data_IF_421321355203
#
_entry.id   IF_421321355203
#
_cell.length_a   1.000
_cell.length_b   1.000
_cell.length_c   1.000
_cell.angle_alpha   90.00
_cell.angle_beta   90.00
_cell.angle_gamma   90.00
#
_symmetry.space_group_name_H-M   'P 1'
#
loop_
_entity.id
_entity.type
_entity.pdbx_description
1 polymer ?
#
# COMPACT_ATOMS: atom_id res chain seq x y z
N UNK A 1 48.36 19.96 24.71
CA UNK A 1 47.78 20.62 24.22
C UNK A 1 45.98 20.10 24.28
N UNK A 2 45.31 19.73 26.36
CA UNK A 2 44.15 19.30 25.98
C UNK A 2 43.38 20.68 26.58
N UNK A 3 41.87 20.52 26.61
CA UNK A 3 40.97 21.52 27.21
C UNK A 3 39.91 22.53 25.80
N UNK A 4 39.27 21.92 25.00
CA UNK A 4 38.59 22.58 24.48
C UNK A 4 37.04 21.37 23.95
N UNK A 5 36.66 20.76 25.27
CA UNK A 5 35.36 19.88 25.02
C UNK A 5 35.06 20.20 26.39
N UNK A 6 34.78 21.33 27.37
CA UNK A 6 34.27 21.38 28.53
C UNK A 6 32.66 22.14 28.89
N UNK A 7 33.12 23.11 27.08
CA UNK A 7 31.56 23.52 26.86
C UNK A 7 30.70 23.06 26.08
N UNK A 8 30.29 21.71 26.80
CA UNK A 8 28.81 21.30 26.22
C UNK A 8 28.02 21.92 26.68
N UNK A 9 27.38 23.11 26.24
CA UNK A 9 26.34 24.30 26.88
C UNK A 9 25.45 23.03 27.31
N UNK A 10 24.96 23.59 28.54
CA UNK A 10 23.94 22.55 29.10
C UNK A 10 22.78 23.27 28.43
N UNK A 11 22.09 22.73 27.31
CA UNK A 11 20.63 22.61 27.02
C UNK A 11 19.93 22.82 27.80
N UNK A 12 18.74 23.94 27.72
CA UNK A 12 17.73 23.68 28.75
C UNK A 12 16.98 23.06 28.54
N UNK A 13 16.41 22.03 29.73
CA UNK A 13 16.23 20.20 29.35
C UNK A 13 14.55 20.41 28.80
N UNK A 14 14.15 21.80 28.46
CA UNK A 14 13.11 21.73 27.49
C UNK A 14 13.09 21.55 26.09
N UNK A 15 14.77 21.97 25.96
CA UNK A 15 14.78 21.63 24.36
C UNK A 15 15.39 20.55 23.88
N UNK A 16 15.82 19.39 24.75
CA UNK A 16 16.05 17.99 24.81
C UNK A 16 14.97 17.75 22.81
N UNK A 17 15.69 17.13 22.32
CA UNK A 17 15.17 16.64 20.79
C UNK A 17 13.86 16.02 20.95
N UNK A 18 13.03 16.22 20.33
CA UNK A 18 11.73 15.06 20.87
C UNK A 18 12.38 13.38 20.83
N UNK A 19 12.02 12.68 21.99
CA UNK A 19 12.45 11.39 22.43
C UNK A 19 11.42 10.37 21.00
N UNK A 20 12.15 9.77 19.93
CA UNK A 20 11.61 8.87 19.01
C UNK A 20 11.51 7.66 18.88
N UNK A 21 12.31 7.40 20.19
CA UNK A 21 12.44 6.03 20.24
C UNK A 21 10.90 5.12 20.69
N UNK A 22 10.27 5.92 20.99
CA UNK A 22 8.94 5.16 20.61
C UNK A 22 7.93 4.87 19.56
N UNK A 23 8.66 5.18 18.59
CA UNK A 23 7.94 5.05 16.51
C UNK A 23 8.60 3.35 17.12
N UNK A 24 7.49 2.75 16.75
CA UNK A 24 7.50 1.02 15.97
C UNK A 24 8.38 0.57 15.32
N UNK A 25 9.53 -0.10 15.60
CA UNK A 25 10.68 -0.01 14.38
C UNK A 25 10.06 -0.63 12.97
N UNK A 26 8.78 -1.05 13.38
CA UNK A 26 8.12 -1.70 11.80
C UNK A 26 8.33 -0.31 11.13
N UNK A 27 8.42 0.83 11.41
CA UNK A 27 8.18 2.21 10.13
C UNK A 27 9.71 2.72 10.06
N UNK A 28 11.08 1.56 10.46
CA UNK A 28 11.83 2.18 9.98
C UNK A 28 12.87 1.77 8.64
N UNK A 29 14.33 2.40 8.67
CA UNK A 29 14.44 2.25 7.29
C UNK A 29 14.41 1.27 6.22
N UNK A 30 14.89 0.23 6.98
CA UNK A 30 15.22 -1.30 6.39
C UNK A 30 13.91 -1.95 5.67
N UNK A 31 12.57 -2.09 7.17
CA UNK A 31 11.16 -2.14 6.94
C UNK A 31 10.39 -1.37 5.65
N UNK A 32 10.93 -0.22 5.52
CA UNK A 32 10.08 0.49 4.86
C UNK A 32 10.93 0.71 3.54
N UNK A 33 12.07 -0.04 3.22
CA UNK A 33 12.95 -0.27 2.04
C UNK A 33 12.32 -1.36 1.71
N UNK A 34 12.08 -2.70 2.23
CA UNK A 34 11.97 -3.64 1.94
C UNK A 34 10.66 -3.55 1.44
N UNK A 35 9.93 -3.23 2.26
CA UNK A 35 8.17 -2.75 1.69
C UNK A 35 8.26 -2.05 0.10
N UNK A 36 8.98 -1.00 0.14
CA UNK A 36 9.20 -0.29 -1.42
C UNK A 36 9.42 -1.43 -2.40
N UNK A 37 10.74 -1.89 -2.37
CA UNK A 37 10.93 -3.45 -3.22
C UNK A 37 10.20 -4.44 -3.24
N UNK A 38 9.51 -4.71 -2.39
CA UNK A 38 8.45 -5.59 -2.87
C UNK A 38 7.50 -5.14 -3.76
N UNK A 39 7.12 -3.61 -3.67
CA UNK A 39 5.99 -3.17 -4.07
C UNK A 39 6.33 -2.61 -5.72
N UNK A 40 7.83 -2.29 -5.66
CA UNK A 40 8.42 -2.24 -7.01
C UNK A 40 8.13 -3.71 -7.92
N UNK A 41 8.27 -4.79 -7.14
CA UNK A 41 8.24 -6.20 -7.68
C UNK A 41 7.35 -6.38 -8.33
N UNK A 42 5.88 -6.07 -7.40
CA UNK A 42 4.81 -6.41 -7.68
C UNK A 42 4.07 -5.93 -9.16
N UNK A 43 4.53 -4.70 -9.44
CA UNK A 43 4.64 -3.76 -10.32
C UNK A 43 5.55 -4.41 -12.11
N UNK A 44 6.50 -4.55 -11.80
CA UNK A 44 7.18 -4.92 -12.87
C UNK A 44 6.86 -6.29 -13.05
N UNK A 45 6.38 -7.26 -12.50
CA UNK A 45 5.63 -8.38 -12.86
C UNK A 45 4.27 -8.02 -13.40
N UNK A 46 3.84 -7.23 -12.93
CA UNK A 46 2.50 -6.46 -13.61
C UNK A 46 2.43 -6.33 -15.26
N UNK A 47 3.39 -5.99 -15.37
CA UNK A 47 4.06 -5.03 -16.36
C UNK A 47 4.34 -5.88 -18.01
N UNK A 48 5.16 -7.00 -16.93
CA UNK A 48 5.69 -7.93 -17.87
C UNK A 48 4.57 -9.46 -18.45
N UNK A 49 3.79 -9.53 -17.92
CA UNK A 49 2.01 -10.24 -17.92
C UNK A 49 2.86 -11.54 -17.13
N UNK A 50 3.93 -11.50 -16.68
CA UNK A 50 3.89 -12.83 -15.47
C UNK A 50 3.30 -13.08 -14.40
N UNK A 51 2.91 -13.98 -14.17
CA UNK A 51 1.98 -14.64 -13.35
C UNK A 51 1.80 -15.56 -12.75
N UNK A 52 3.24 -16.49 -13.10
CA UNK A 52 3.46 -17.68 -12.63
C UNK A 52 3.75 -17.85 -11.23
N UNK A 53 4.75 -16.60 -10.32
CA UNK A 53 4.94 -16.32 -9.17
C UNK A 53 4.16 -15.39 -8.61
N UNK A 54 3.29 -15.18 -7.75
CA UNK A 54 3.06 -14.38 -6.82
C UNK A 54 3.67 -13.97 -5.45
N UNK A 55 4.62 -14.50 -5.72
CA UNK A 55 5.30 -14.24 -3.95
C UNK A 55 6.04 -12.82 -3.77
N UNK A 56 5.34 -12.24 -4.97
CA UNK A 56 6.07 -10.58 -4.80
C UNK A 56 5.14 -9.27 -4.55
N UNK A 57 3.99 -9.76 -4.87
CA UNK A 57 2.40 -9.87 -3.96
C UNK A 57 2.87 -9.84 -2.42
N UNK A 58 3.03 -11.02 -1.81
CA UNK A 58 2.92 -11.42 -0.63
C UNK A 58 3.57 -10.18 0.51
N UNK A 59 4.55 -9.70 0.08
CA UNK A 59 5.19 -8.51 0.72
C UNK A 59 4.77 -8.01 0.86
N UNK A 60 4.18 -6.68 -0.14
CA UNK A 60 3.84 -5.69 0.14
C UNK A 60 2.36 -5.80 1.20
N UNK A 61 1.56 -6.79 0.52
CA UNK A 61 0.03 -6.94 0.96
C UNK A 61 0.23 -7.20 2.60
N UNK A 62 1.46 -8.24 2.96
CA UNK A 62 1.78 -8.31 4.45
C UNK A 62 2.14 -7.25 4.88
N UNK A 63 2.53 -6.40 4.59
CA UNK A 63 3.66 -5.52 5.30
C UNK A 63 1.68 -4.17 5.75
N UNK A 64 1.39 -3.72 4.41
CA UNK A 64 -0.23 -3.13 4.34
C UNK A 64 -0.57 -3.90 5.60
N UNK A 65 -1.09 -4.80 5.65
CA UNK A 65 -1.95 -5.35 6.41
C UNK A 65 -1.91 -5.57 7.93
N UNK A 66 0.26 -5.62 8.56
CA UNK A 66 0.59 -5.49 9.59
C UNK A 66 0.09 -3.85 9.69
N UNK A 67 0.58 -2.88 8.81
CA UNK A 67 0.11 -1.67 9.51
C UNK A 67 -1.10 -1.38 9.69
N UNK A 68 -1.93 -2.40 9.17
CA UNK A 68 -3.74 -1.98 9.49
C UNK A 68 -3.93 -2.04 10.93
N UNK A 69 -3.31 -3.50 11.18
CA UNK A 69 -3.41 -4.32 12.56
C UNK A 69 -2.78 -3.08 13.56
N UNK A 70 -2.02 -2.87 12.94
CA UNK A 70 -0.76 -1.47 13.73
C UNK A 70 -1.49 -0.21 14.61
N UNK A 71 -2.85 0.03 13.44
CA UNK A 71 -3.54 1.23 13.23
C UNK A 71 -4.68 0.72 14.15
N UNK A 72 -5.30 -0.38 14.14
CA UNK A 72 -6.02 -0.93 14.74
C UNK A 72 -5.73 -0.81 16.67
N UNK A 73 -4.37 -1.47 16.71
CA UNK A 73 -3.90 -1.59 17.94
C UNK A 73 -4.14 0.11 18.94
N UNK A 74 -3.30 1.69 17.77
CA UNK A 74 -2.98 2.41 18.36
C UNK A 74 -4.25 2.93 18.50
N UNK A 75 -5.36 2.72 17.88
CA UNK A 75 -7.10 3.60 17.52
C UNK A 75 -7.55 3.07 18.78
N UNK A 76 -7.09 1.75 19.11
CA UNK A 76 -8.66 0.91 19.99
C UNK A 76 -8.17 1.17 21.30
N UNK A 77 -6.98 1.64 22.02
CA UNK A 77 -6.15 2.06 23.17
C UNK A 77 -7.18 3.25 23.90
N UNK A 78 -8.20 3.00 24.74
CA UNK A 78 -8.44 3.86 25.39
C UNK A 78 -7.41 4.27 26.39
N UNK A 79 -7.41 6.13 26.49
CA UNK A 79 -6.41 6.27 27.05
C UNK A 79 -6.91 5.96 28.82
N UNK A 80 -5.71 5.85 29.27
CA UNK A 80 -6.31 5.81 31.01
C UNK A 80 -6.27 6.98 31.92
N UNK A 81 -6.93 7.28 32.66
CA UNK A 81 -7.35 8.67 33.56
C UNK A 81 -5.57 9.24 33.87
N UNK A 82 -4.74 8.22 34.57
CA UNK A 82 -3.78 8.63 35.05
C UNK A 82 -2.56 9.01 34.67
N UNK A 83 -1.97 8.56 33.71
CA UNK A 83 -0.68 8.25 32.57
C UNK A 83 -0.37 9.93 32.66
N UNK A 84 0.93 10.12 32.82
CA UNK A 84 1.75 11.41 32.36
C UNK A 84 1.60 11.51 30.60
N UNK A 85 0.04 11.99 30.15
CA UNK A 85 -0.58 12.21 29.03
C UNK A 85 0.25 12.58 27.72
N UNK A 86 1.05 12.97 28.15
CA UNK A 86 1.49 13.89 26.71
C UNK A 86 2.61 12.91 26.23
N UNK A 87 3.32 12.30 26.91
CA UNK A 87 4.51 11.62 25.86
C UNK A 87 4.31 10.34 25.36
N UNK A 88 3.21 9.42 26.05
CA UNK A 88 2.79 8.25 25.02
C UNK A 88 1.42 8.95 24.21
N UNK A 89 0.79 9.73 24.50
CA UNK A 89 0.00 10.43 23.57
C UNK A 89 0.33 11.08 22.29
N UNK A 90 1.97 11.53 22.68
CA UNK A 90 2.41 11.96 21.25
C UNK A 90 3.34 10.65 20.73
N UNK A 91 3.73 10.09 21.09
CA UNK A 91 4.39 8.51 20.43
C UNK A 91 2.96 7.51 19.86
N UNK A 92 2.05 7.63 20.91
CA UNK A 92 0.91 6.77 20.08
C UNK A 92 0.64 7.70 19.31
N UNK A 93 0.37 9.13 18.48
CA UNK A 93 0.12 9.83 17.63
C UNK A 93 0.55 9.82 16.30
N UNK A 94 2.52 9.25 16.59
CA UNK A 94 3.62 9.05 15.32
C UNK A 94 3.01 7.82 14.87
N UNK A 95 2.99 6.74 15.84
CA UNK A 95 2.35 5.80 14.98
C UNK A 95 1.26 5.46 14.41
N UNK A 96 0.44 5.64 14.84
CA UNK A 96 -1.28 6.72 14.22
C UNK A 96 -0.69 6.70 12.72
N UNK A 97 0.00 8.27 12.25
CA UNK A 97 0.20 8.38 11.27
C UNK A 97 1.08 7.55 10.35
N UNK A 98 2.53 7.50 10.89
CA UNK A 98 3.18 6.14 10.29
C UNK A 98 2.27 4.90 9.40
N UNK A 99 1.29 4.67 10.16
CA UNK A 99 0.49 3.35 10.41
C UNK A 99 -0.62 3.85 9.00
N UNK A 100 -1.22 4.74 8.75
CA UNK A 100 -1.86 5.49 8.12
C UNK A 100 -1.08 5.85 6.97
N UNK A 101 0.21 6.23 6.84
CA UNK A 101 0.52 6.91 5.89
C UNK A 101 1.08 5.35 4.73
N UNK A 102 1.27 4.45 5.33
CA UNK A 102 1.52 2.95 4.59
C UNK A 102 0.15 2.42 4.48
N UNK A 103 -0.90 2.88 5.25
CA UNK A 103 -2.10 2.30 4.41
C UNK A 103 -2.58 2.80 3.21
N UNK A 104 -2.48 4.18 3.23
CA UNK A 104 -2.80 5.35 1.85
C UNK A 104 -1.99 4.71 0.80
N UNK A 105 -0.81 4.74 1.13
CA UNK A 105 0.17 4.00 -0.03
C UNK A 105 0.29 2.83 -0.31
N UNK A 106 -0.53 2.00 0.27
CA UNK A 106 -0.56 0.43 0.56
C UNK A 106 -1.80 0.16 -0.22
N UNK A 107 -2.67 0.96 -0.20
CA UNK A 107 -4.28 1.00 -0.82
C UNK A 107 -4.08 1.76 -2.24
N UNK A 108 -3.55 2.75 -2.44
CA UNK A 108 -3.25 3.23 -3.96
C UNK A 108 -2.45 2.60 -4.69
N UNK A 109 -1.60 1.84 -4.21
CA UNK A 109 -0.65 0.83 -5.08
C UNK A 109 -1.65 -1.01 -5.40
N UNK A 110 -2.73 -1.04 -4.38
CA UNK A 110 -3.33 -1.89 -4.58
C UNK A 110 -4.37 -1.96 -5.45
N UNK A 111 -4.95 -0.15 -5.70
CA UNK A 111 -6.25 -0.19 -6.50
C UNK A 111 -5.15 0.15 -8.20
N UNK A 112 -4.22 0.71 -8.08
CA UNK A 112 -3.72 1.11 -9.07
C UNK A 112 -2.85 -0.05 -9.95
N UNK A 113 -3.11 -1.35 -9.55
CA UNK A 113 -2.53 -2.72 -9.72
C UNK A 113 -3.38 -3.41 -10.50
N UNK A 114 -4.72 -3.07 -9.44
CA UNK A 114 -6.21 -3.51 -10.16
C UNK A 114 -6.99 -3.11 -10.87
N UNK A 115 -6.39 -1.79 -11.18
CA UNK A 115 -6.88 -0.72 -12.41
C UNK A 115 -6.55 -1.39 -14.08
N UNK A 116 -4.41 -1.65 -13.93
CA UNK A 116 -3.93 -2.07 -14.51
C UNK A 116 -4.07 -3.57 -15.41
N UNK A 117 -4.50 -4.38 -13.91
CA UNK A 117 -4.38 -5.75 -14.41
C UNK A 117 -6.32 -5.29 -15.37
N UNK A 118 -7.48 -5.04 -14.51
CA UNK A 118 -8.55 -5.37 -15.54
C UNK A 118 -8.19 -4.20 -16.83
N UNK A 119 -7.26 -3.20 -16.96
CA UNK A 119 -7.61 -2.58 -18.01
C UNK A 119 -7.10 -2.75 -18.99
N UNK A 120 -5.77 -3.77 -18.67
CA UNK A 120 -4.29 -3.34 -19.30
C UNK A 120 -4.02 -5.23 -19.91
N UNK A 121 -4.13 -5.98 -18.83
CA UNK A 121 -3.70 -7.08 -18.81
C UNK A 121 -5.39 -8.45 -18.70
N UNK A 122 -6.10 -8.14 -18.40
CA UNK A 122 -7.51 -8.71 -18.50
C UNK A 122 -8.06 -8.90 -19.91
N UNK A 123 -8.03 -8.14 -20.70
CA UNK A 123 -8.35 -8.14 -21.97
C UNK A 123 -7.51 -8.95 -22.84
N UNK A 124 -6.24 -9.19 -22.46
CA UNK A 124 -5.01 -9.26 -23.65
C UNK A 124 -4.99 -11.21 -22.95
N UNK A 125 -5.31 -11.70 -21.94
CA UNK A 125 -5.54 -12.93 -21.36
C UNK A 125 -6.24 -13.39 -21.88
N UNK A 126 -5.68 -14.71 -22.44
CA UNK A 126 -6.70 -16.01 -23.56
C UNK A 126 -7.56 -16.34 -22.28
N UNK A 127 -8.52 -17.08 -22.74
CA UNK A 127 -9.70 -17.60 -21.89
C UNK A 127 -8.93 -18.70 -21.78
N UNK A 128 -9.29 -19.05 -20.46
CA UNK A 128 -8.24 -20.47 -19.61
C UNK A 128 -7.02 -20.60 -19.10
N UNK A 129 -6.60 -19.54 -18.93
CA UNK A 129 -5.61 -19.03 -17.96
C UNK A 129 -5.78 -18.81 -16.47
N UNK A 130 -5.72 -19.81 -15.46
CA UNK A 130 -6.09 -20.00 -14.06
C UNK A 130 -5.33 -18.80 -13.64
N UNK A 131 -3.96 -18.29 -13.84
CA UNK A 131 -3.07 -17.44 -13.10
C UNK A 131 -3.79 -16.28 -12.74
N UNK A 132 -5.06 -15.56 -14.39
CA UNK A 132 -4.87 -14.16 -13.81
C UNK A 132 -5.88 -14.51 -12.37
N UNK A 133 -6.85 -15.11 -12.51
CA UNK A 133 -8.06 -15.09 -11.61
C UNK A 133 -7.01 -15.01 -9.79
N UNK A 134 -6.35 -15.88 -10.05
CA UNK A 134 -5.49 -16.02 -8.57
C UNK A 134 -5.05 -14.96 -8.41
N UNK A 135 -4.31 -13.71 -9.04
CA UNK A 135 -3.59 -12.64 -8.85
C UNK A 135 -4.40 -11.22 -8.37
N UNK A 136 -5.77 -11.66 -9.01
CA UNK A 136 -6.75 -10.53 -8.74
C UNK A 136 -7.78 -11.17 -7.19
N UNK A 137 -8.03 -12.31 -7.01
CA UNK A 137 -7.89 -12.77 -5.38
C UNK A 137 -7.02 -12.29 -4.79
N UNK A 138 -5.58 -12.34 -4.91
CA UNK A 138 -4.34 -11.70 -3.58
C UNK A 138 -4.35 -10.23 -3.58
N UNK A 139 -4.67 -9.72 -5.03
CA UNK A 139 -5.33 -8.15 -4.60
C UNK A 139 -6.58 -8.01 -3.77
N UNK A 140 -7.52 -8.36 -3.85
CA UNK A 140 -8.17 -8.49 -2.74
C UNK A 140 -8.46 -8.60 -1.40
N UNK A 141 -8.20 -9.97 -1.33
CA UNK A 141 -7.53 -10.05 -0.19
C UNK A 141 -6.63 -9.18 0.90
N UNK A 142 -5.28 -8.70 -0.31
CA UNK A 142 -4.71 -8.27 0.53
C UNK A 142 -5.63 -6.32 0.78
N UNK A 143 -6.37 -6.03 0.05
CA UNK A 143 -6.79 -4.36 0.31
C UNK A 143 -8.34 -4.22 1.60
N UNK A 144 -8.43 -5.71 1.59
CA UNK A 144 -9.70 -5.71 2.65
C UNK A 144 -9.67 -5.14 3.48
N UNK A 145 -8.72 -5.93 4.52
CA UNK A 145 -8.53 -5.31 5.62
C UNK A 145 -7.63 -4.31 5.95
N UNK A 146 -6.39 -3.33 5.36
CA UNK A 146 -6.83 -1.73 5.36
C UNK A 146 -8.11 -0.75 4.94
N UNK A 147 -8.76 -1.52 4.25
CA UNK A 147 -10.29 -0.51 3.48
C UNK A 147 -10.54 -0.85 5.18
N UNK A 148 -11.06 -1.86 5.74
CA UNK A 148 -11.73 -1.81 7.01
C UNK A 148 -11.61 -0.89 8.23
N UNK A 149 -9.66 -1.17 8.31
CA UNK A 149 -9.47 0.02 9.36
C UNK A 149 -9.62 1.11 9.03
N UNK A 150 -9.33 1.84 8.06
CA UNK A 150 -9.25 3.53 7.73
C UNK A 150 -11.30 3.27 7.78
N UNK A 151 -11.94 2.98 7.51
CA UNK A 151 -12.97 3.16 7.70
C UNK A 151 -14.03 2.86 8.99
N UNK A 152 -13.20 1.95 10.19
CA UNK A 152 -13.40 1.93 11.19
C UNK A 152 -12.68 2.86 12.11
N UNK A 153 -11.57 4.02 11.85
CA UNK A 153 -10.61 4.95 12.58
C UNK A 153 -11.49 5.84 11.82
N UNK A 154 -11.96 5.98 10.52
CA UNK A 154 -13.07 7.19 10.50
C UNK A 154 -14.38 7.19 10.86
N UNK A 155 -14.94 6.07 11.43
CA UNK A 155 -16.31 5.65 12.15
C UNK A 155 -16.27 6.29 13.51
N UNK A 156 -14.89 6.03 13.99
CA UNK A 156 -14.36 6.19 15.44
C UNK A 156 -14.30 7.90 15.48
N UNK A 157 -13.65 8.45 14.61
CA UNK A 157 -13.34 10.02 14.91
C UNK A 157 -15.07 10.77 14.83
N UNK A 158 -15.31 10.76 13.40
CA UNK A 158 -16.65 10.87 13.26
C UNK A 158 -17.85 10.73 14.60
N UNK A 159 -17.68 9.45 15.60
CA UNK A 159 -18.45 9.48 16.32
C UNK A 159 -17.96 10.71 18.00
N UNK A 160 -16.78 10.96 17.41
CA UNK A 160 -16.23 11.47 18.66
C UNK A 160 -16.26 13.09 18.52
N UNK A 161 -16.90 13.83 17.30
CA UNK A 161 -16.65 15.39 17.05
C UNK A 161 -18.04 15.72 16.43
N UNK A 162 -18.53 16.21 17.76
CA UNK A 162 -19.91 16.70 17.25
C UNK A 162 -20.50 17.84 15.99
N UNK A 163 -19.37 18.23 15.37
CA UNK A 163 -19.31 19.49 14.74
C UNK A 163 -19.59 19.40 13.44
N UNK A 164 -18.19 18.28 12.65
CA UNK A 164 -17.79 18.25 12.02
C UNK A 164 -18.48 16.88 11.47
N UNK A 165 -19.24 16.26 12.32
CA UNK A 165 -19.91 14.61 12.11
C UNK A 165 -20.90 14.57 10.72
N UNK A 166 -21.18 15.09 10.31
CA UNK A 166 -22.66 14.98 9.44
C UNK A 166 -22.05 14.91 7.74
N UNK A 167 -20.89 16.13 7.19
CA UNK A 167 -20.47 16.26 6.32
C UNK A 167 -19.56 14.80 6.03
N UNK A 168 -19.10 14.66 6.96
CA UNK A 168 -17.88 13.53 6.86
C UNK A 168 -18.33 12.56 6.87
N UNK A 169 -19.48 12.24 7.53
CA UNK A 169 -20.25 10.68 7.97
C UNK A 169 -20.97 10.38 6.69
N UNK A 170 -21.72 11.36 5.68
CA UNK A 170 -22.02 11.07 3.98
C UNK A 170 -21.06 11.13 3.25
N UNK A 171 -20.13 11.59 3.55
CA UNK A 171 -18.81 11.08 2.55
C UNK A 171 -17.86 9.50 2.61
N UNK A 172 -17.83 9.59 4.51
CA UNK A 172 -17.59 8.16 4.92
C UNK A 172 -18.09 6.94 4.07
N UNK A 173 -19.69 7.22 4.38
CA UNK A 173 -21.03 6.52 3.69
C UNK A 173 -20.85 5.90 1.65
N UNK A 174 -20.34 6.93 1.54
CA UNK A 174 -20.20 7.12 -0.17
C UNK A 174 -18.99 6.50 -0.56
N UNK A 175 -17.71 6.36 0.77
CA UNK A 175 -16.66 5.77 0.46
C UNK A 175 -16.62 4.03 0.68
N UNK A 176 -17.51 3.90 1.75
CA UNK A 176 -17.98 2.77 2.02
C UNK A 176 -18.73 1.88 1.12
N UNK A 177 -19.75 2.66 0.53
CA UNK A 177 -20.51 1.93 -0.71
C UNK A 177 -19.88 2.07 -2.05
N UNK A 178 -18.62 2.56 -2.06
CA UNK A 178 -18.03 3.02 -3.38
C UNK A 178 -17.16 1.55 -3.16
N UNK A 179 -16.68 1.63 -2.06
CA UNK A 179 -15.00 0.05 -1.96
C UNK A 179 -16.12 -1.29 -2.02
N UNK A 180 -17.34 -1.12 -1.30
CA UNK A 180 -18.27 -2.43 -1.33
C UNK A 180 -18.95 -2.66 -2.75
N UNK A 181 -18.91 -1.58 -3.33
CA UNK A 181 -19.22 -1.85 -4.76
C UNK A 181 -17.75 -2.58 -5.98
N UNK A 182 -17.10 -2.15 -5.78
CA UNK A 182 -15.57 -2.77 -6.31
C UNK A 182 -15.36 -3.88 -5.94
N UNK A 183 -15.64 -4.12 -4.35
CA UNK A 183 -14.77 -5.54 -4.02
C UNK A 183 -15.86 -6.50 -4.95
N UNK A 184 -17.51 -6.00 -4.83
CA UNK A 184 -18.55 -6.85 -5.47
C UNK A 184 -18.75 -7.08 -6.88
N UNK A 185 -17.92 -5.99 -7.57
CA UNK A 185 -17.59 -6.04 -8.97
C UNK A 185 -16.56 -6.82 -9.02
N UNK A 186 -15.61 -6.81 -8.21
CA UNK A 186 -14.01 -7.77 -8.55
C UNK A 186 -14.47 -9.59 -8.49
N UNK A 187 -15.06 -9.40 -7.33
CA UNK A 187 -15.94 -10.34 -6.98
C UNK A 187 -16.74 -11.19 -7.92
N UNK A 188 -17.87 -10.52 -8.39
CA UNK A 188 -18.92 -10.96 -9.69
C UNK A 188 -18.10 -11.40 -10.79
N UNK A 189 -17.03 -10.46 -10.99
CA UNK A 189 -16.40 -10.60 -12.40
C UNK A 189 -15.65 -12.41 -12.09
N UNK A 190 -14.60 -12.29 -10.89
CA UNK A 190 -14.01 -13.49 -10.40
C UNK A 190 -14.80 -14.91 -10.85
N UNK A 191 -15.99 -14.61 -10.27
CA UNK A 191 -17.04 -15.36 -9.73
C UNK A 191 -17.83 -15.87 -11.36
N UNK A 192 -17.74 -14.71 -11.85
CA UNK A 192 -18.09 -15.18 -13.54
C UNK A 192 -17.21 -15.89 -14.19
N UNK A 193 -15.95 -15.67 -14.32
CA UNK A 193 -14.88 -16.49 -15.27
C UNK A 193 -14.57 -17.51 -14.93
N UNK A 194 -14.55 -18.06 -13.01
CA UNK A 194 -15.02 -19.05 -12.75
C UNK A 194 -16.30 -19.87 -13.08
N UNK A 195 -17.44 -19.01 -13.54
CA UNK A 195 -18.51 -20.70 -13.40
C UNK A 195 -19.15 -20.15 -15.24
N UNK A 196 -18.17 -19.40 -15.65
CA UNK A 196 -18.08 -19.41 -16.92
C UNK A 196 -18.12 -20.88 -17.47
N UNK A 197 -17.13 -21.88 -17.77
CA UNK A 197 -16.89 -22.77 -17.84
C UNK A 197 -18.10 -24.23 -17.89
N UNK A 198 -19.02 -23.83 -16.33
CA UNK A 198 -20.41 -24.52 -15.91
C UNK A 198 -21.35 -23.46 -17.02
N UNK A 199 -21.45 -22.23 -17.10
CA UNK A 199 -22.58 -21.61 -18.26
C UNK A 199 -22.30 -21.63 -19.35
N UNK A 200 -20.77 -22.67 -20.24
CA UNK A 200 -21.25 -22.97 -21.29
C UNK A 200 -22.10 -23.83 -21.83
N UNK A 201 -22.84 -24.54 -21.29
CA UNK A 201 -24.00 -25.29 -21.26
C UNK A 201 -25.43 -24.30 -21.86
N UNK A 202 -25.17 -23.11 -21.36
CA UNK A 202 -26.97 -21.83 -21.51
C UNK A 202 -26.82 -21.14 -22.39
N UNK A 203 -25.12 -20.79 -23.57
CA UNK A 203 -25.08 -20.14 -24.10
C UNK A 203 -26.25 -19.18 -25.54
N UNK A 204 -27.18 -18.91 -25.43
CA UNK A 204 -27.93 -18.19 -26.43
C UNK A 204 -27.16 -16.73 -26.98
N UNK A 205 -26.75 -16.85 -28.30
CA UNK A 205 -25.29 -15.95 -28.68
C UNK A 205 -26.05 -14.62 -28.98
N UNK A 206 -27.50 -14.03 -28.28
CA UNK A 206 -28.13 -12.60 -28.14
C UNK A 206 -28.29 -11.69 -27.32
N UNK A 207 -27.71 -12.33 -26.16
CA UNK A 207 -27.86 -11.52 -25.02
C UNK A 207 -26.16 -11.47 -23.94
N UNK A 208 -25.39 -11.48 -25.23
CA UNK A 208 -23.78 -11.62 -24.58
C UNK A 208 -23.21 -10.27 -25.47
N UNK A 209 -24.09 -9.54 -26.20
CA UNK A 209 -23.52 -8.14 -26.86
C UNK A 209 -23.63 -6.96 -26.53
N UNK A 210 -24.74 -7.15 -25.55
CA UNK A 210 -25.00 -5.28 -24.65
C UNK A 210 -24.72 -5.34 -23.52
N UNK A 211 -24.99 -6.45 -22.71
CA UNK A 211 -24.44 -6.23 -21.26
C UNK A 211 -23.35 -6.37 -20.83
N UNK A 212 -22.58 -7.03 -21.67
CA UNK A 212 -21.12 -6.83 -21.30
C UNK A 212 -19.64 -5.78 -21.32
N UNK A 213 -20.22 -4.79 -22.61
CA UNK A 213 -19.23 -3.50 -22.61
C UNK A 213 -19.44 -2.75 -21.34
N UNK A 214 -20.96 -2.32 -21.54
CA UNK A 214 -21.37 -1.28 -20.70
C UNK A 214 -21.46 -1.37 -19.37
N UNK A 215 -21.86 -2.29 -19.05
CA UNK A 215 -22.10 -3.08 -17.48
C UNK A 215 -20.55 -2.97 -16.60
N UNK A 216 -19.92 -3.38 -17.48
CA UNK A 216 -18.30 -3.54 -16.87
C UNK A 216 -17.47 -1.70 -17.17
N UNK A 217 -17.87 -0.82 -17.97
CA UNK A 217 -17.15 -0.01 -17.85
C UNK A 217 -17.72 1.03 -17.29
N UNK A 218 -19.23 0.62 -16.65
CA UNK A 218 -19.70 1.29 -15.43
C UNK A 218 -19.29 1.02 -14.12
N UNK A 219 -19.12 -0.27 -13.97
CA UNK A 219 -18.18 -0.52 -12.69
C UNK A 219 -16.91 -0.38 -11.95
N UNK A 220 -16.43 -0.44 -13.59
CA UNK A 220 -14.86 -0.09 -13.18
C UNK A 220 -14.96 1.45 -13.37
N UNK A 221 -15.54 2.00 -14.05
CA UNK A 221 -16.00 3.77 -13.66
C UNK A 221 -16.04 4.30 -12.02
N UNK A 222 -17.38 3.34 -11.64
CA UNK A 222 -17.55 3.57 -10.28
C UNK A 222 -16.31 3.41 -9.47
N UNK A 223 -15.37 2.22 -9.03
CA UNK A 223 -14.33 2.00 -9.03
C UNK A 223 -13.42 2.95 -8.72
N UNK A 224 -13.35 3.48 -10.16
CA UNK A 224 -12.33 4.28 -10.14
C UNK A 224 -12.23 5.95 -9.65
N UNK A 225 -13.51 6.37 -10.05
CA UNK A 225 -14.29 7.47 -9.29
C UNK A 225 -13.54 7.31 -8.12
N UNK A 226 -14.55 6.36 -6.70
CA UNK A 226 -14.50 6.01 -5.96
C UNK A 226 -13.39 6.02 -4.69
N UNK A 227 -12.31 5.11 -6.09
CA UNK A 227 -10.79 5.14 -5.51
C UNK A 227 -9.99 6.60 -5.36
N UNK A 228 -10.32 7.20 -6.74
CA UNK A 228 -9.41 8.15 -6.70
C UNK A 228 -10.26 9.31 -5.83
N UNK A 229 -11.26 9.48 -5.31
CA UNK A 229 -12.07 10.30 -4.20
C UNK A 229 -11.96 10.01 -2.83
N UNK A 230 -11.62 8.63 -2.72
CA UNK A 230 -10.68 7.80 -1.39
C UNK A 230 -9.41 9.02 -1.30
N UNK A 231 -8.50 8.25 -2.79
CA UNK A 231 -6.87 8.77 -2.67
C UNK A 231 -6.83 10.91 -2.65
N UNK A 232 -7.85 11.36 -2.92
CA UNK A 232 -7.84 12.96 -3.09
C UNK A 232 -8.33 13.08 -2.05
N UNK A 233 -9.19 12.38 -1.10
CA UNK A 233 -9.86 12.81 0.17
C UNK A 233 -8.61 12.76 1.41
N UNK A 234 -8.00 11.42 1.22
CA UNK A 234 -6.68 11.25 1.73
C UNK A 234 -5.60 12.38 1.73
N UNK A 235 -5.23 12.55 0.50
CA UNK A 235 -4.65 13.92 -0.06
C UNK A 235 -5.09 15.34 1.00
N UNK A 236 -6.33 15.15 0.92
CA UNK A 236 -7.08 16.84 1.60
C UNK A 236 -6.81 16.33 2.95
N UNK A 237 -6.54 15.63 3.69
CA UNK A 237 -6.79 15.35 4.88
C UNK A 237 -5.18 15.75 5.47
N UNK A 238 -4.36 14.87 4.58
CA UNK A 238 -3.00 15.83 4.33
C UNK A 238 -2.64 17.07 4.52
N UNK A 239 -3.05 18.05 4.10
CA UNK A 239 -2.89 19.19 3.07
C UNK A 239 -3.30 20.61 4.10
N UNK A 240 -5.02 19.97 4.93
CA UNK A 240 -5.56 20.36 5.58
C UNK A 240 -6.31 19.95 7.20
N UNK A 241 -5.46 18.79 7.57
CA UNK A 241 -6.05 18.57 9.00
C UNK A 241 -6.09 20.00 9.90
N UNK A 242 -7.25 20.06 10.40
CA UNK A 242 -7.03 21.02 11.80
C UNK A 242 -6.22 20.32 12.28
N UNK A 243 -5.76 21.57 13.25
CA UNK A 243 -4.12 21.65 14.25
C UNK A 243 -4.74 20.59 15.86
N UNK A 244 -5.81 19.87 15.58
CA UNK A 244 -6.50 19.27 16.59
C UNK A 244 -5.90 18.54 17.21
N UNK A 245 -4.59 17.86 16.49
CA UNK A 245 -3.35 16.98 17.14
C UNK A 245 -1.88 17.94 16.98
N UNK A 246 -1.58 18.72 16.49
CA UNK A 246 -0.49 19.30 16.44
C UNK A 246 0.73 18.53 15.81
N UNK A 247 0.28 17.90 15.17
CA UNK A 247 1.07 16.62 14.04
C UNK A 247 1.09 17.05 12.41
N UNK A 248 0.79 17.84 12.03
CA UNK A 248 0.53 18.16 10.90
C UNK A 248 1.70 17.91 9.84
N UNK A 249 3.08 18.67 10.22
CA UNK A 249 4.06 18.51 8.97
C UNK A 249 4.79 17.08 9.28
N UNK A 250 4.41 16.66 10.52
CA UNK A 250 5.41 15.51 10.91
C UNK A 250 4.87 13.99 9.70
N UNK A 251 3.45 14.59 9.32
CA UNK A 251 2.78 13.39 8.65
C UNK A 251 2.96 13.19 7.14
N UNK A 252 2.93 14.43 6.69
CA UNK A 252 3.37 14.59 4.96
C UNK A 252 4.75 13.90 4.60
N UNK A 253 5.43 13.83 5.56
CA UNK A 253 7.05 13.69 5.29
C UNK A 253 6.97 11.91 5.19
N UNK A 254 6.36 11.35 6.25
CA UNK A 254 5.99 9.63 6.47
C UNK A 254 5.73 9.05 5.39
N UNK A 255 5.14 10.06 4.32
CA UNK A 255 4.72 9.06 2.78
C UNK A 255 6.09 8.95 1.89
N UNK A 256 7.03 9.42 2.48
CA UNK A 256 7.78 9.33 1.11
C UNK A 256 9.08 9.04 2.28
N UNK A 257 9.24 9.04 3.58
CA UNK A 257 10.61 8.52 3.83
C UNK A 257 10.02 7.56 5.21
N UNK A 258 10.43 6.69 5.78
CA UNK A 258 10.73 5.83 6.81
C UNK A 258 10.18 7.14 8.19
N UNK A 259 8.85 7.18 8.87
CA UNK A 259 9.31 7.67 10.01
C UNK A 259 9.65 7.23 11.22
N UNK A 260 10.10 6.02 11.80
CA UNK A 260 10.74 5.43 12.94
C UNK A 260 12.52 5.97 12.50
N UNK A 261 13.18 6.54 13.67
CA UNK A 261 14.59 6.88 13.33
C UNK A 261 15.40 5.70 13.99
N UNK A 262 15.34 4.51 13.42
CA UNK A 262 16.03 3.93 13.95
C UNK A 262 17.60 3.41 12.87
N UNK A 263 18.48 3.05 13.29
CA UNK A 263 19.45 2.96 12.83
C UNK A 263 19.34 1.68 11.46
N UNK A 264 19.85 1.51 10.43
CA UNK A 264 19.31 0.64 9.41
C UNK A 264 20.52 -0.63 9.52
N UNK A 265 21.61 -0.13 10.76
CA UNK A 265 22.26 -1.37 11.19
C UNK A 265 21.53 -1.84 12.58
N UNK A 266 20.51 -2.14 12.93
CA UNK A 266 19.91 -2.98 14.04
C UNK A 266 19.24 -3.84 12.71
N UNK A 267 19.33 -4.98 13.71
CA UNK A 267 19.16 -6.62 13.39
C UNK A 267 17.76 -6.80 12.70
N UNK A 268 16.65 -6.70 13.48
CA UNK A 268 15.24 -6.44 12.41
C UNK A 268 15.65 -5.46 10.93
N UNK A 269 15.60 -4.41 10.63
CA UNK A 269 16.19 -3.36 9.66
C UNK A 269 16.85 -4.19 8.80
N UNK A 270 18.09 -4.29 9.19
CA UNK A 270 19.25 -5.15 8.56
C UNK A 270 17.64 -6.27 7.56
N UNK A 271 17.46 -7.68 8.38
CA UNK A 271 17.70 -8.73 8.26
C UNK A 271 15.83 -8.00 6.99
N UNK A 272 14.61 -7.79 7.54
CA UNK A 272 14.24 -7.20 6.34
C UNK A 272 14.49 -6.91 5.33
N UNK A 273 14.97 -5.96 4.80
CA UNK A 273 16.14 -5.59 3.84
C UNK A 273 16.43 -6.41 3.10
N UNK A 274 17.22 -7.33 3.80
CA UNK A 274 18.05 -8.51 3.52
C UNK A 274 16.75 -9.64 2.35
N UNK A 275 15.73 -9.89 3.25
CA UNK A 275 14.88 -10.93 3.06
C UNK A 275 14.28 -10.35 1.24
N UNK A 276 13.67 -9.01 1.76
CA UNK A 276 13.17 -7.81 0.31
C UNK A 276 13.93 -8.26 -0.98
N UNK A 277 15.54 -7.93 -0.99
CA UNK A 277 16.22 -7.92 -1.70
C UNK A 277 16.40 -9.47 -2.26
N UNK A 278 16.69 -10.15 -1.05
CA UNK A 278 16.76 -12.13 -1.57
C UNK A 278 15.74 -12.22 -2.36
N UNK A 279 14.61 -12.16 -2.04
CA UNK A 279 13.35 -12.31 -3.21
C UNK A 279 12.94 -11.64 -4.31
N UNK A 280 13.16 -10.34 -4.40
CA UNK A 280 13.95 -9.50 -5.44
C UNK A 280 14.68 -10.16 -6.41
N UNK A 281 15.67 -10.76 -6.10
CA UNK A 281 16.81 -10.99 -6.87
C UNK A 281 16.19 -12.52 -6.93
N UNK A 282 15.64 -13.13 -6.64
CA UNK A 282 15.20 -14.89 -6.62
C UNK A 282 14.25 -14.58 -7.83
N UNK A 283 13.02 -13.72 -7.70
CA UNK A 283 12.45 -13.54 -8.61
C UNK A 283 12.86 -12.70 -9.96
N UNK A 284 13.76 -11.84 -10.31
CA UNK A 284 14.10 -11.02 -11.67
C UNK A 284 15.15 -11.32 -11.52
N UNK A 285 16.12 -12.08 -11.06
CA UNK A 285 17.17 -12.92 -11.30
C UNK A 285 17.47 -13.54 -12.49
N UNK A 286 17.03 -14.20 -12.61
CA UNK A 286 17.38 -15.21 -13.74
C UNK A 286 16.81 -14.36 -15.38
N UNK A 287 15.55 -13.89 -15.23
CA UNK A 287 15.46 -12.57 -15.97
C UNK A 287 16.72 -11.07 -16.39
N UNK A 288 16.98 -10.69 -15.69
CA UNK A 288 17.97 -10.08 -15.64
C UNK A 288 19.65 -10.86 -15.80
N UNK A 289 19.87 -11.73 -15.32
CA UNK A 289 21.01 -12.83 -16.15
C UNK A 289 20.82 -12.58 -17.38
N UNK A 290 19.43 -12.89 -17.81
CA UNK A 290 19.27 -13.80 -19.83
C UNK A 290 19.08 -12.16 -20.56
N UNK A 291 18.37 -10.94 -19.83
CA UNK A 291 18.71 -9.72 -20.45
C UNK A 291 20.34 -8.89 -20.13
N UNK A 292 20.94 -9.08 -19.62
CA UNK A 292 22.03 -8.96 -19.96
C UNK A 292 22.96 -10.00 -20.75
N UNK A 293 22.63 -11.41 -20.76
CA UNK A 293 23.45 -12.09 -21.80
C UNK A 293 23.13 -11.38 -23.08
N UNK A 294 22.17 -11.29 -23.55
CA UNK A 294 21.52 -10.44 -24.31
C UNK A 294 21.98 -9.56 -25.04
N UNK A 295 22.16 -8.05 -24.36
CA UNK A 295 22.96 -6.67 -23.91
C UNK A 295 24.16 -7.28 -24.48
N UNK A 296 25.24 -8.33 -23.80
CA UNK A 296 26.33 -8.65 -24.16
C UNK A 296 26.74 -9.10 -25.60
N UNK A 297 25.53 -10.25 -25.81
CA UNK A 297 25.73 -10.89 -27.09
C UNK A 297 25.16 -9.64 -28.32
N UNK A 298 24.34 -8.77 -27.90
CA UNK A 298 24.55 -7.68 -29.04
C UNK A 298 25.54 -6.53 -29.09
N UNK A 299 26.11 -6.53 -28.20
CA UNK A 299 27.53 -5.74 -28.02
C UNK A 299 28.48 -5.79 -28.58
N UNK A 300 28.49 -7.38 -28.43
CA UNK A 300 29.69 -8.38 -29.10
C UNK A 300 29.68 -8.14 -30.69
N UNK A 301 28.34 -8.75 -31.18
CA UNK A 301 27.69 -8.79 -32.82
C UNK A 301 27.96 -6.71 -33.51
N UNK A 302 27.75 -5.83 -32.36
CA UNK A 302 27.80 -4.47 -32.98
C UNK A 302 29.30 -4.25 -32.76
N UNK A 303 30.15 -4.25 -31.68
CA UNK A 303 31.41 -3.46 -31.40
C UNK A 303 32.31 -3.99 -32.33
N UNK A 304 32.36 -5.59 -32.49
CA UNK A 304 33.66 -6.78 -32.55
C UNK A 304 33.70 -6.09 -34.23
N UNK A 305 32.89 -6.27 -34.67
CA UNK A 305 33.08 -6.02 -36.29
C UNK A 305 33.37 -4.50 -36.87
N UNK A 306 33.00 -3.79 -36.22
CA UNK A 306 33.64 -2.05 -36.33
C UNK A 306 35.27 -2.05 -35.82
N UNK A 307 35.75 -2.55 -34.86
CA UNK A 307 37.22 -3.10 -34.03
C UNK A 307 38.11 -4.23 -35.42
N UNK A 308 38.17 -4.42 -36.18
CA UNK A 308 38.18 -5.15 -37.71
C UNK A 308 38.38 -4.53 -38.78
#
# INVERSE_FOLDING_TARGET
MPVIFDKLEQVPPEQAPPDFSQISGFYGPGAWAAWVITMAASWISLIQGDNTHNLHFLGYALYTNWAAIDFLRHVSRVPGYNDDFSAVEQARSKNIVASVAVLNVGIFQAVGQMLVYVFVVAPKSTPGRCSSVARGMYLIVGVILPLGMLCYGLTSYIFFSDSIGRSLQTLLLVVIDGVAVLIAGVASYALYNVSSPILILYHHPLLNFYQHPLFNCFTHGLILLTSLTLIMLSVSFMDRGPVVFGVTRTAARCYFVPCAPQKIGEWDQAFSLLVAFVLFLYEFGSGMIRAMEKGIQALYRTWLPAAW
#
